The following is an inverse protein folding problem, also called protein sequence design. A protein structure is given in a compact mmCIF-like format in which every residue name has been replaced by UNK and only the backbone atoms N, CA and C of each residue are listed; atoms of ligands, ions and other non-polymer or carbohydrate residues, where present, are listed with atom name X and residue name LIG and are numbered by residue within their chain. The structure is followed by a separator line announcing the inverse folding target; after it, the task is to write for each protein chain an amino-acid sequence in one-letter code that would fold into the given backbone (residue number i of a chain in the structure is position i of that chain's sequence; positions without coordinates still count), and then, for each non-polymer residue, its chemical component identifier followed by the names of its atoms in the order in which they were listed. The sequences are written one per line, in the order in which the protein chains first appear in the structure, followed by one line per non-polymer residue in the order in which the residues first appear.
data_IF_007408790291
#
_entry.id   IF_007408790291
#
_cell.length_a   1.000
_cell.length_b   1.000
_cell.length_c   1.000
_cell.angle_alpha   90.00
_cell.angle_beta   90.00
_cell.angle_gamma   90.00
#
_symmetry.space_group_name_H-M   'P 1'
#
loop_
_entity.id
_entity.type
_entity.pdbx_description
1 polymer ?
#
# COMPACT_ATOMS: atom_id res chain seq x y z
N UNK A 1 5.78 5.84 -16.69
CA UNK A 1 5.20 5.49 -16.27
C UNK A 1 5.60 5.26 -14.83
N UNK A 2 4.96 5.23 -13.62
CA UNK A 2 5.51 4.79 -12.62
C UNK A 2 4.79 3.24 -12.05
N UNK A 3 6.02 1.91 -11.57
CA UNK A 3 5.75 0.78 -11.28
C UNK A 3 4.53 0.69 -10.62
N UNK A 4 4.07 -0.37 -10.96
CA UNK A 4 2.82 -0.64 -10.46
C UNK A 4 3.28 -1.81 -9.59
N UNK A 5 2.44 -2.48 -8.25
CA UNK A 5 2.98 -3.35 -7.53
C UNK A 5 1.38 -4.39 -7.43
N UNK A 6 1.65 -5.63 -7.09
CA UNK A 6 0.02 -6.66 -6.62
C UNK A 6 0.17 -6.39 -5.07
N UNK A 7 -1.13 -6.38 -4.62
CA UNK A 7 -1.48 -6.95 -3.36
C UNK A 7 -0.21 -7.53 -2.87
N UNK A 8 -0.54 -8.79 -3.28
CA UNK A 8 0.69 -9.44 -2.27
C UNK A 8 1.99 -8.78 -2.11
N UNK A 9 2.67 -8.13 -2.76
CA UNK A 9 4.19 -7.80 -2.90
C UNK A 9 3.59 -6.93 -1.99
N UNK A 10 2.87 -5.74 -1.91
CA UNK A 10 2.07 -4.52 -0.84
C UNK A 10 2.29 -5.10 0.54
N UNK A 11 1.43 -6.60 0.66
CA UNK A 11 1.33 -6.79 1.98
C UNK A 11 2.70 -7.51 2.61
N UNK A 12 3.54 -7.99 1.80
CA UNK A 12 5.04 -8.46 2.21
C UNK A 12 5.69 -7.17 2.87
N UNK A 13 5.64 -6.01 1.86
CA UNK A 13 6.19 -5.06 2.13
C UNK A 13 6.21 -4.13 3.14
N UNK A 14 4.70 -4.06 3.77
CA UNK A 14 4.16 -3.54 4.84
C UNK A 14 3.81 -4.57 5.71
N UNK A 15 4.49 -5.91 6.17
CA UNK A 15 3.93 -6.90 6.81
C UNK A 15 2.64 -6.29 7.30
N UNK A 16 2.03 -6.61 6.30
CA UNK A 16 0.49 -6.65 6.82
C UNK A 16 -0.32 -8.22 6.10
N UNK A 17 -1.32 -8.30 6.47
CA UNK A 17 -2.12 -9.47 5.71
C UNK A 17 -2.37 -8.97 4.48
N UNK A 18 -2.78 -9.52 3.56
CA UNK A 18 -3.45 -9.24 2.31
C UNK A 18 -4.93 -8.34 2.23
N UNK A 19 -5.65 -9.05 3.14
CA UNK A 19 -6.77 -8.80 3.53
C UNK A 19 -6.98 -7.75 3.86
N UNK A 20 -6.12 -6.97 5.02
CA UNK A 20 -5.95 -5.67 5.20
C UNK A 20 -5.64 -4.76 4.50
N UNK A 21 -5.11 -4.90 3.36
CA UNK A 21 -4.84 -4.30 2.22
C UNK A 21 -5.81 -4.05 1.39
N UNK A 22 -7.02 -5.01 0.80
CA UNK A 22 -7.92 -5.22 0.26
C UNK A 22 -8.78 -4.23 0.92
N UNK A 23 -9.51 -4.35 2.41
CA UNK A 23 -10.14 -3.65 3.09
C UNK A 23 -9.96 -1.66 3.17
N UNK A 24 -8.92 -1.82 3.58
CA UNK A 24 -8.03 -0.09 3.09
C UNK A 24 -8.76 0.48 1.41
N UNK A 25 -7.91 -0.48 0.56
CA UNK A 25 -8.64 0.14 -0.61
C UNK A 25 -9.95 -0.09 -1.01
N UNK A 26 -10.80 -1.29 -0.49
CA UNK A 26 -11.83 -0.82 -0.43
C UNK A 26 -12.65 0.60 -0.08
N UNK A 27 -12.66 0.79 0.91
CA UNK A 27 -13.22 1.80 1.77
C UNK A 27 -12.62 3.16 1.85
N UNK A 28 -11.37 3.14 1.01
CA UNK A 28 -10.94 4.52 1.28
C UNK A 28 -10.09 4.81 -0.04
N UNK A 29 -10.42 6.54 -0.22
CA UNK A 29 -9.80 6.52 -2.28
C UNK A 29 -8.47 6.88 -1.79
N UNK A 30 -7.66 6.12 -2.52
CA UNK A 30 -5.95 6.31 -1.77
C UNK A 30 -5.05 6.53 -3.25
N UNK A 31 -4.85 7.87 -3.20
CA UNK A 31 -3.91 8.46 -4.56
C UNK A 31 -2.56 7.43 -4.83
N UNK A 32 -2.60 6.85 -6.19
CA UNK A 32 -1.39 5.79 -6.72
C UNK A 32 -1.77 4.53 -6.46
N UNK A 33 -3.42 4.07 -6.50
CA UNK A 33 -3.66 2.69 -6.33
C UNK A 33 -4.41 2.78 -8.01
N UNK A 34 -4.14 1.68 -8.49
CA UNK A 34 -4.62 1.40 -9.78
C UNK A 34 -5.84 0.44 -9.77
N UNK A 35 -6.83 0.71 -10.36
CA UNK A 35 -7.99 -0.29 -11.22
C UNK A 35 -8.52 0.21 -12.17
N UNK A 36 -8.19 -0.44 -13.09
CA UNK A 36 -8.63 -0.07 -14.24
C UNK A 36 -10.00 -0.54 -14.53
N UNK A 37 -10.89 -1.68 -13.89
CA UNK A 37 -12.34 -1.63 -14.19
C UNK A 37 -12.38 -2.70 -13.00
N UNK A 38 -13.58 -2.40 -12.74
CA UNK A 38 -14.06 -3.81 -11.96
C UNK A 38 -13.88 -5.18 -11.78
N UNK A 39 -13.10 -5.93 -10.92
CA UNK A 39 -13.11 -7.47 -11.52
C UNK A 39 -11.68 -7.86 -11.77
N UNK A 40 -10.90 -6.46 -11.71
CA UNK A 40 -9.07 -6.46 -12.20
C UNK A 40 -8.62 -6.30 -10.93
N UNK A 41 -7.82 -6.66 -10.81
CA UNK A 41 -6.55 -6.77 -9.12
C UNK A 41 -6.30 -5.04 -9.58
N UNK A 42 -6.41 -4.97 -8.15
CA UNK A 42 -5.81 -3.09 -7.61
C UNK A 42 -4.09 -4.05 -7.62
N UNK A 43 -3.72 -2.36 -7.77
CA UNK A 43 -2.15 -2.20 -8.68
C UNK A 43 -1.81 -1.04 -7.53
N UNK A 44 -0.64 -0.97 -6.82
CA UNK A 44 -0.16 0.28 -6.05
C UNK A 44 0.88 0.63 -6.63
N UNK A 45 1.28 1.96 -6.43
CA UNK A 45 2.20 2.88 -7.38
C UNK A 45 3.00 3.08 -5.48
N UNK A 46 4.47 3.72 -5.65
CA UNK A 46 5.22 3.76 -4.60
C UNK A 46 4.38 5.08 -3.92
N UNK A 47 3.48 5.48 -4.28
CA UNK A 47 2.96 6.76 -3.68
C UNK A 47 2.01 6.04 -2.79
N UNK A 48 1.24 4.99 -3.10
CA UNK A 48 0.25 4.57 -2.72
C UNK A 48 1.21 3.46 -1.48
N UNK A 49 2.03 3.05 -1.47
CA UNK A 49 2.69 2.20 -0.86
C UNK A 49 2.92 3.09 0.38
N UNK A 50 3.63 4.00 0.14
CA UNK A 50 3.67 5.15 1.05
C UNK A 50 2.71 5.42 2.19
N UNK A 51 1.70 5.67 0.94
CA UNK A 51 0.64 6.42 2.01
C UNK A 51 -0.08 5.47 3.30
N UNK A 52 0.13 3.85 2.57
CA UNK A 52 -0.81 2.65 3.59
C UNK A 52 0.59 2.71 4.66
N UNK A 53 1.64 2.45 4.28
CA UNK A 53 3.08 2.23 5.16
C UNK A 53 2.87 3.14 6.06
N UNK A 54 2.58 4.64 6.03
CA UNK A 54 2.53 5.73 7.19
C UNK A 54 1.34 5.32 8.06
N UNK A 55 0.08 5.27 6.88
CA UNK A 55 -1.42 4.85 8.02
C UNK A 55 -0.63 3.51 8.87
N UNK A 56 -0.33 2.54 8.12
CA UNK A 56 -0.42 1.35 8.83
C UNK A 56 0.64 1.75 10.52
N UNK A 57 1.42 2.70 10.35
CA UNK A 57 2.78 2.98 11.62
C UNK A 57 0.92 3.93 12.65
N UNK A 58 0.55 4.84 11.85
CA UNK A 58 -0.33 6.02 12.70
C UNK A 58 -1.23 4.72 13.23
N UNK A 59 -1.71 3.92 12.91
CA UNK A 59 -2.28 3.06 13.51
C UNK A 59 -2.07 2.27 14.06
N UNK A 60 -0.85 1.46 14.17
CA UNK A 60 -0.44 0.73 15.31
C UNK A 60 0.02 1.55 16.36
N UNK A 61 1.05 2.98 16.44
CA UNK A 61 1.59 3.42 17.52
C UNK A 61 0.54 4.38 17.94
N UNK A 62 -0.36 5.01 17.34
CA UNK A 62 -1.24 6.15 18.13
C UNK A 62 -2.40 5.37 17.95
N UNK A 63 -2.51 4.44 17.67
CA UNK A 63 -4.03 3.49 17.72
C UNK A 63 -5.74 4.55 16.73
N UNK A 64 -4.96 4.92 16.01
CA UNK A 64 -5.86 6.04 14.96
C UNK A 64 -6.47 4.98 13.76
N UNK A 65 -7.79 4.96 14.06
CA UNK A 65 -8.36 3.90 12.85
C UNK A 65 -8.00 4.26 11.61
N UNK A 66 -8.49 2.88 10.48
CA UNK A 66 -7.45 2.90 9.12
C UNK A 66 -7.47 4.54 8.59
N UNK A 67 -9.40 4.77 8.86
CA UNK A 67 -9.51 5.80 7.63
C UNK A 67 -8.69 6.93 8.09
N UNK A 68 -8.81 7.22 9.17
CA UNK A 68 -8.73 8.34 9.62
C UNK A 68 -6.40 8.62 9.71
N UNK A 69 -5.99 7.81 9.87
CA UNK A 69 -4.44 7.40 9.66
C UNK A 69 -4.67 6.92 7.93
N UNK A 70 -5.47 7.01 7.51
CA UNK A 70 -5.25 6.72 5.52
C UNK A 70 -5.36 8.40 5.32
N UNK A 71 -5.91 9.27 6.10
CA UNK A 71 -6.36 11.15 5.48
C UNK A 71 -5.13 10.73 6.33
N UNK A 72 -4.35 11.35 6.87
CA UNK A 72 -3.21 11.73 7.83
C UNK A 72 -2.31 11.87 6.83
N UNK A 73 -2.16 10.11 6.39
CA UNK A 73 -0.78 10.13 5.59
C UNK A 73 -0.96 10.42 4.27
N UNK A 74 -2.20 11.40 3.91
CA UNK A 74 -2.07 11.59 2.71
C UNK A 74 -1.92 13.34 2.83
N UNK A 75 -1.99 13.84 3.50
CA UNK A 75 -1.82 15.31 3.60
C UNK A 75 -0.19 15.39 4.25
N UNK A 76 0.06 14.25 5.01
CA UNK A 76 1.48 14.10 5.49
C UNK A 76 2.52 14.47 4.18
N UNK A 77 2.09 13.69 3.21
CA UNK A 77 2.92 13.31 2.18
C UNK A 77 2.48 14.30 1.39
N UNK A 78 1.38 15.28 1.04
CA UNK A 78 0.87 16.19 0.54
C UNK A 78 1.89 18.00 0.80
N UNK A 79 1.91 17.57 2.22
CA UNK A 79 2.58 18.61 3.09
C UNK A 79 4.45 18.37 3.15
N UNK A 80 4.59 17.58 2.57
CA UNK A 80 6.19 17.31 2.94
C UNK A 80 7.03 16.54 3.78
N UNK A 81 6.05 16.09 4.48
CA UNK A 81 6.32 15.77 6.02
C UNK A 81 5.59 16.27 7.35
N UNK A 82 5.50 17.48 6.89
CA UNK A 82 5.04 18.25 8.09
C UNK A 82 3.57 19.16 8.35
N UNK A 83 2.79 18.78 9.15
CA UNK A 83 1.37 19.00 8.74
C UNK A 83 1.05 19.45 10.40
N UNK A 84 -0.12 20.62 10.31
CA UNK A 84 -0.89 20.72 11.93
C UNK A 84 -1.71 20.17 11.73
N UNK A 85 -2.12 19.53 12.83
CA UNK A 85 -3.50 18.36 12.98
C UNK A 85 -4.63 19.27 13.63
N UNK A 86 -3.92 19.83 14.07
CA UNK A 86 -4.92 20.76 15.26
C UNK A 86 -3.79 21.88 15.62
N UNK A 87 -4.84 23.39 16.00
CA UNK A 87 -3.97 24.15 17.09
C UNK A 87 -3.04 23.54 18.11
N UNK A 88 -1.85 23.68 18.07
CA UNK A 88 -0.79 23.22 18.96
C UNK A 88 -0.46 21.82 18.78
N UNK A 89 -0.70 21.35 17.59
CA UNK A 89 -0.43 19.79 17.59
C UNK A 89 0.13 19.86 16.36
N UNK A 90 0.95 19.69 15.90
CA UNK A 90 2.13 19.34 14.91
C UNK A 90 2.81 18.04 14.60
N UNK A 91 2.30 17.70 13.46
CA UNK A 91 3.34 16.19 13.54
C UNK A 91 4.30 16.59 11.94
N UNK A 92 5.56 16.15 12.19
CA UNK A 92 6.58 15.63 11.05
C UNK A 92 7.18 14.39 11.33
N UNK A 93 7.30 14.03 9.56
CA UNK A 93 7.92 12.45 9.52
C UNK A 93 9.06 12.94 8.71
N UNK A 94 9.98 12.18 8.52
CA UNK A 94 10.91 12.03 7.98
C UNK A 94 10.78 10.84 6.86
N UNK A 95 9.97 11.83 5.54
CA UNK A 95 9.47 11.19 4.68
C UNK A 95 10.49 10.52 3.60
N UNK A 96 11.82 10.93 3.47
CA UNK A 96 12.90 10.15 2.77
C UNK A 96 13.32 9.10 3.53
N UNK A 97 13.37 9.26 5.20
CA UNK A 97 13.60 7.63 5.84
C UNK A 97 12.57 6.61 5.36
N UNK A 98 11.50 7.22 5.41
CA UNK A 98 10.34 6.16 5.20
C UNK A 98 10.54 5.46 3.88
N UNK A 99 10.91 6.24 2.75
CA UNK A 99 10.85 6.47 1.76
C UNK A 99 11.83 5.12 1.42
N UNK A 100 12.90 5.26 1.87
CA UNK A 100 14.35 4.53 1.52
C UNK A 100 13.90 3.14 2.34
N UNK A 101 13.34 3.16 3.31
CA UNK A 101 13.08 1.59 4.24
C UNK A 101 11.87 0.81 3.46
N UNK A 102 10.63 1.99 2.56
CA UNK A 102 9.71 1.44 1.64
C UNK A 102 10.54 0.61 0.96
N UNK A 103 11.28 1.08 -0.23
CA UNK A 103 11.96 1.02 -1.60
C UNK A 103 13.08 -0.41 -0.91
N UNK A 104 13.34 -0.59 0.52
CA UNK A 104 14.78 -1.57 0.92
C UNK A 104 13.70 -2.36 0.83
N UNK A 105 12.60 -2.84 1.60
CA UNK A 105 11.82 -3.73 2.31
C UNK A 105 10.96 -4.02 0.41
N UNK A 106 10.41 -3.24 -0.30
CA UNK A 106 9.79 -3.33 -1.40
C UNK A 106 11.14 -4.17 -2.46
N UNK A 107 12.26 -3.91 -2.40
CA UNK A 107 13.05 -4.96 -3.62
C UNK A 107 13.07 -6.28 -2.87
N UNK A 108 13.57 -6.36 -1.59
CA UNK A 108 12.95 -7.80 -1.04
C UNK A 108 11.77 -8.55 -0.82
N UNK A 109 10.50 -7.43 -0.93
CA UNK A 109 9.27 -8.66 -0.95
C UNK A 109 9.20 -8.49 -2.66
N UNK A 110 8.96 -8.23 -3.95
CA UNK A 110 9.45 -8.55 -5.44
C UNK A 110 9.88 -9.82 -5.28
N UNK A 111 11.28 -9.86 -4.93
CA UNK A 111 12.31 -11.27 -5.02
C UNK A 111 11.23 -12.54 -4.54
N UNK A 112 10.69 -11.78 -3.17
CA UNK A 112 10.11 -13.09 -2.92
C UNK A 112 8.28 -13.52 -3.03
N UNK A 113 7.42 -12.34 -3.29
CA UNK A 113 6.43 -12.24 -3.40
C UNK A 113 6.12 -13.99 -4.66
N UNK A 114 4.44 -14.19 -4.46
CA UNK A 114 4.39 -15.14 -5.83
C UNK A 114 4.18 -14.26 -6.99
N UNK A 115 4.56 -15.13 -8.39
CA UNK A 115 4.14 -14.24 -9.40
C UNK A 115 3.07 -14.54 -9.35
N UNK A 116 2.28 -12.76 -10.13
CA UNK A 116 1.03 -12.81 -10.30
C UNK A 116 0.22 -13.36 -11.12
N UNK A 117 -0.74 -14.57 -11.16
CA UNK A 117 -1.34 -14.93 -12.09
C UNK A 117 -2.07 -13.97 -12.98
N UNK A 118 -1.97 -14.68 -14.39
CA UNK A 118 -2.24 -14.16 -15.56
C UNK A 118 -3.81 -14.07 -15.79
N UNK A 119 -4.49 -13.81 -15.37
CA UNK A 119 -6.04 -14.30 -15.26
C UNK A 119 -6.12 -15.67 -14.96
N UNK A 120 -7.23 -15.98 -15.56
CA UNK A 120 -7.73 -17.72 -15.06
C UNK A 120 -6.67 -18.72 -15.71
N UNK A 121 -5.95 -19.54 -14.66
CA UNK A 121 -5.17 -20.61 -15.49
C UNK A 121 -6.09 -21.33 -16.50
N UNK A 122 -5.52 -21.95 -17.71
CA UNK A 122 -6.32 -23.22 -18.07
C UNK A 122 -6.45 -24.53 -17.48
N UNK A 123 -7.78 -24.53 -17.95
CA UNK A 123 -8.07 -25.89 -17.33
C UNK A 123 -7.49 -26.94 -17.81
N UNK A 124 -6.95 -27.45 -17.75
CA UNK A 124 -6.76 -27.78 -17.73
C UNK A 124 -6.12 -28.07 -17.97
N UNK A 125 -5.90 -28.75 -18.12
CA UNK A 125 -5.71 -28.65 -18.11
C UNK A 125 -5.10 -28.86 -17.66
N UNK A 126 -4.64 -29.30 -17.58
CA UNK A 126 -4.26 -29.73 -17.19
C UNK A 126 -3.64 -29.60 -16.04
N UNK A 127 -4.15 -30.01 -16.55
CA UNK A 127 -3.86 -29.52 -16.06
C UNK A 127 -4.09 -30.65 -15.49
N UNK A 128 -4.22 -30.88 -15.92
CA UNK A 128 -4.08 -30.57 -15.78
C UNK A 128 -3.61 -31.66 -15.49
N UNK A 129 -3.82 -31.49 -16.21
CA UNK A 129 -3.39 -32.03 -15.74
C UNK A 129 -3.12 -32.04 -15.45
N UNK A 130 -3.10 -32.06 -15.92
CA UNK A 130 -3.56 -31.65 -15.89
C UNK A 130 -3.22 -31.38 -16.05
#
# INVERSE_FOLDING_TARGET
MPRAYTVATAALTLDVSAKWIDNALSHHRIKGVRQERQGVSRQLTIEGLLTLSIARMLSAELGSSVGNAISIAQRIIAERGKMMLTKGLQIELDLESFREQLLSRLEHAVEVAPLPRRGRPPRNTTGRLE
#
